data_IF_830250842208
#
_entry.id   IF_830250842208
#
_cell.length_a   1.000
_cell.length_b   1.000
_cell.length_c   1.000
_cell.angle_alpha   90.00
_cell.angle_beta   90.00
_cell.angle_gamma   90.00
#
_symmetry.space_group_name_H-M   'P 1'
#
loop_
_entity.id
_entity.type
_entity.pdbx_description
1 polymer ?
#
# COMPACT_ATOMS: atom_id res chain seq x y z
N UNK A 1 -35.26 3.49 -47.83
CA UNK A 1 -33.56 3.67 -47.19
C UNK A 1 -33.68 4.09 -45.85
N UNK A 2 -34.05 3.22 -44.76
CA UNK A 2 -34.02 3.52 -43.08
C UNK A 2 -32.48 3.79 -43.20
N UNK A 3 -32.09 5.06 -42.37
CA UNK A 3 -30.48 5.32 -41.88
C UNK A 3 -30.90 4.84 -40.47
N UNK A 4 -30.46 3.51 -39.86
CA UNK A 4 -30.27 3.26 -38.65
C UNK A 4 -29.42 4.03 -37.96
N UNK A 5 -30.39 4.55 -36.71
CA UNK A 5 -29.18 5.37 -35.98
C UNK A 5 -28.67 4.89 -34.80
N UNK A 6 -27.70 4.22 -35.13
CA UNK A 6 -26.52 3.58 -33.65
C UNK A 6 -26.22 4.68 -33.13
N UNK A 7 -27.44 4.78 -32.07
CA UNK A 7 -26.31 5.71 -31.26
C UNK A 7 -25.78 4.43 -30.10
N UNK A 8 -24.65 4.63 -30.29
CA UNK A 8 -23.64 3.79 -29.31
C UNK A 8 -23.59 4.78 -27.82
N UNK A 9 -24.13 4.82 -26.82
CA UNK A 9 -24.26 4.66 -25.75
C UNK A 9 -22.70 3.75 -25.35
N UNK A 10 -21.98 4.30 -25.55
CA UNK A 10 -20.24 3.52 -24.97
C UNK A 10 -20.99 4.11 -23.05
N UNK A 11 -21.52 3.31 -22.72
CA UNK A 11 -21.94 3.57 -21.43
C UNK A 11 -19.91 2.97 -20.76
N UNK A 12 -19.38 3.75 -20.51
CA UNK A 12 -18.42 3.74 -19.78
C UNK A 12 -18.66 2.97 -18.44
N UNK A 13 -18.92 1.54 -18.57
CA UNK A 13 -18.92 0.95 -16.73
C UNK A 13 -17.37 1.50 -16.14
N UNK A 14 -17.86 2.25 -15.40
CA UNK A 14 -16.92 2.83 -14.55
C UNK A 14 -16.71 1.42 -13.67
N UNK A 15 -15.71 0.80 -13.83
CA UNK A 15 -15.06 -0.29 -13.04
C UNK A 15 -14.78 0.44 -12.19
N UNK A 16 -15.19 -0.07 -10.46
CA UNK A 16 -15.05 0.05 -9.20
C UNK A 16 -13.80 -0.09 -9.34
N UNK A 17 -12.58 0.01 -8.80
CA UNK A 17 -11.28 -0.16 -8.94
C UNK A 17 -11.42 -1.36 -7.84
N UNK A 18 -10.82 -2.49 -8.08
CA UNK A 18 -10.63 -3.39 -7.13
C UNK A 18 -9.50 -3.24 -6.22
N UNK A 19 -10.06 -3.09 -5.12
CA UNK A 19 -9.63 -2.59 -3.59
C UNK A 19 -7.67 -3.32 -3.97
N UNK A 20 -7.58 -4.31 -4.49
CA UNK A 20 -6.77 -5.19 -4.51
C UNK A 20 -5.70 -4.93 -5.53
N UNK A 21 -6.30 -4.27 -6.09
CA UNK A 21 -5.44 -3.37 -7.03
C UNK A 21 -4.78 -2.25 -6.85
N UNK A 22 -5.70 -1.28 -6.47
CA UNK A 22 -5.86 -0.34 -5.17
C UNK A 22 -4.59 -0.36 -4.64
N UNK A 23 -4.53 -0.85 -3.59
CA UNK A 23 -3.62 -1.31 -2.84
C UNK A 23 -2.16 -1.49 -3.42
N UNK A 24 -1.72 -2.37 -4.93
CA UNK A 24 -0.74 -3.06 -5.39
C UNK A 24 -0.47 -1.72 -6.23
N UNK A 25 -1.03 -0.61 -6.44
CA UNK A 25 -0.51 0.57 -7.50
C UNK A 25 -0.23 1.22 -5.95
N UNK A 26 -0.76 1.53 -5.74
CA UNK A 26 -0.18 2.21 -4.04
C UNK A 26 1.65 1.50 -3.49
N UNK A 27 1.33 0.20 -3.33
CA UNK A 27 2.98 -0.36 -3.00
C UNK A 27 3.89 0.00 -4.06
N UNK A 28 3.54 -0.30 -5.33
CA UNK A 28 4.58 -0.04 -6.55
C UNK A 28 4.58 1.54 -7.06
N UNK A 29 3.82 2.42 -6.01
CA UNK A 29 4.53 4.08 -5.72
C UNK A 29 5.49 4.34 -4.83
N UNK A 30 5.13 3.67 -3.68
CA UNK A 30 5.66 3.29 -2.65
C UNK A 30 7.44 3.08 -3.27
N UNK A 31 7.38 2.07 -4.10
CA UNK A 31 8.25 1.51 -4.30
C UNK A 31 9.54 2.44 -5.55
N UNK A 32 8.56 2.51 -6.23
CA UNK A 32 9.51 2.87 -7.54
C UNK A 32 9.32 4.14 -7.64
N UNK A 33 8.56 5.48 -6.49
CA UNK A 33 9.13 6.70 -6.62
C UNK A 33 10.49 7.58 -6.23
N UNK A 34 10.85 7.92 -7.04
CA UNK A 34 12.12 9.20 -6.67
C UNK A 34 11.86 10.16 -5.45
N UNK A 35 10.46 10.48 -5.08
CA UNK A 35 10.14 11.33 -4.09
C UNK A 35 10.30 10.82 -2.86
N UNK A 36 11.11 11.09 -1.58
CA UNK A 36 10.70 10.75 -0.79
C UNK A 36 9.64 11.22 -0.26
N UNK A 37 8.86 11.97 0.10
CA UNK A 37 7.71 12.75 0.94
C UNK A 37 6.17 11.53 -0.35
N UNK A 38 6.39 11.37 -1.52
CA UNK A 38 5.80 10.51 -1.89
C UNK A 38 5.70 8.76 -1.29
N UNK A 39 7.23 8.47 -0.94
CA UNK A 39 7.28 7.05 -0.18
C UNK A 39 6.40 6.75 0.72
N UNK A 40 6.76 8.53 1.71
CA UNK A 40 5.99 8.41 3.42
C UNK A 40 4.31 8.81 3.02
N UNK A 41 4.04 9.08 1.57
CA UNK A 41 2.49 9.01 2.30
C UNK A 41 1.73 7.95 1.60
N UNK A 42 2.65 7.43 0.50
CA UNK A 42 1.93 5.52 -0.09
C UNK A 42 2.54 4.63 1.17
N UNK A 43 3.17 4.94 1.86
CA UNK A 43 3.65 3.78 3.27
C UNK A 43 2.59 3.97 3.65
N UNK A 44 1.94 5.48 4.33
CA UNK A 44 0.92 5.68 5.10
C UNK A 44 -0.07 5.14 4.86
N UNK A 45 -0.59 5.72 3.67
CA UNK A 45 -2.11 5.05 3.01
C UNK A 45 -1.92 3.23 3.01
N UNK A 46 -0.94 2.47 2.59
CA UNK A 46 -0.67 0.92 2.75
C UNK A 46 -0.85 0.70 3.91
N UNK A 47 -0.68 1.48 5.31
CA UNK A 47 -0.94 1.02 6.47
C UNK A 47 -2.67 1.04 6.80
N UNK A 48 -3.12 2.30 6.67
CA UNK A 48 -4.67 2.23 6.65
C UNK A 48 -5.30 1.04 5.97
N UNK A 49 -5.09 1.03 4.83
CA UNK A 49 -5.67 -0.07 3.76
C UNK A 49 -5.35 -1.54 4.01
N UNK A 50 -4.38 -1.98 4.45
CA UNK A 50 -3.72 -3.44 4.80
C UNK A 50 -3.36 -3.61 5.82
N UNK A 51 -4.02 -4.93 6.45
CA UNK A 51 -3.69 -5.60 7.58
C UNK A 51 -3.09 -6.50 6.84
N UNK A 52 -2.30 -7.12 5.69
CA UNK A 52 -1.66 -8.19 5.16
C UNK A 52 0.38 -7.52 5.66
N UNK A 53 0.57 -9.08 6.30
CA UNK A 53 1.79 -8.96 7.12
C UNK A 53 3.14 -8.55 5.83
N UNK A 54 3.08 -9.12 5.17
CA UNK A 54 3.99 -8.42 3.67
C UNK A 54 3.90 -7.18 3.28
N UNK A 55 2.90 -6.64 3.45
CA UNK A 55 2.54 -5.39 2.77
C UNK A 55 3.08 -4.35 3.84
N UNK A 56 2.87 -4.73 5.39
CA UNK A 56 3.34 -3.87 6.46
C UNK A 56 5.02 -4.07 6.56
N UNK A 57 5.53 -5.20 6.37
CA UNK A 57 6.95 -5.60 6.42
C UNK A 57 7.44 -4.53 5.27
N UNK A 58 6.71 -4.58 3.97
CA UNK A 58 7.28 -3.74 3.18
C UNK A 58 7.42 -1.87 3.33
N UNK A 59 6.50 -1.66 3.89
CA UNK A 59 6.36 -0.47 4.36
C UNK A 59 7.04 -0.34 5.61
N UNK A 60 7.37 -1.29 6.39
CA UNK A 60 8.50 -0.96 7.70
C UNK A 60 9.84 -0.80 7.34
N UNK A 61 10.14 -1.28 6.35
CA UNK A 61 11.65 -1.23 5.28
C UNK A 61 11.86 0.03 4.34
N UNK A 62 10.69 0.47 4.19
CA UNK A 62 10.65 2.24 3.62
C UNK A 62 10.68 3.11 4.28
N UNK A 63 10.06 3.03 5.52
CA UNK A 63 10.27 4.05 6.85
C UNK A 63 12.17 3.70 6.84
N UNK A 64 12.28 2.26 7.55
CA UNK A 64 14.26 2.51 7.86
C UNK A 64 15.19 3.18 6.75
N UNK A 65 14.57 2.38 5.33
CA UNK A 65 15.57 3.50 4.36
C UNK A 65 15.28 4.41 4.35
N UNK A 66 14.13 5.85 4.33
CA UNK A 66 13.80 7.30 4.59
C UNK A 66 14.83 7.63 5.90
N UNK A 67 14.59 6.81 7.06
CA UNK A 67 15.84 7.49 7.94
C UNK A 67 17.24 6.83 8.38
N UNK A 68 17.53 6.13 7.06
CA UNK A 68 18.88 5.88 7.03
C UNK A 68 19.62 7.02 5.93
N UNK A 69 18.68 7.74 4.91
CA UNK A 69 18.98 9.01 4.15
C UNK A 69 19.95 9.66 4.80
N UNK A 70 20.83 10.21 4.55
CA UNK A 70 21.31 11.83 4.79
C UNK A 70 21.01 12.99 4.75
N UNK A 71 19.99 12.62 3.41
CA UNK A 71 19.47 14.34 2.90
C UNK A 71 18.29 14.68 2.45
N UNK A 72 17.51 13.80 3.87
CA UNK A 72 16.45 13.74 3.86
C UNK A 72 16.02 14.73 5.27
N UNK A 73 14.63 15.90 4.54
CA UNK A 73 14.50 16.81 5.71
C UNK A 73 13.90 16.48 7.29
N UNK A 74 14.63 16.88 8.25
CA UNK A 74 14.38 16.60 9.45
C UNK A 74 12.96 16.83 10.01
N UNK A 75 11.95 17.52 9.53
CA UNK A 75 10.24 17.38 9.61
C UNK A 75 9.89 15.71 9.10
N UNK A 76 10.26 15.49 7.72
CA UNK A 76 10.24 14.51 7.15
C UNK A 76 10.44 13.30 8.08
N UNK A 77 12.11 13.06 8.64
CA UNK A 77 12.18 12.26 9.51
C UNK A 77 11.73 11.89 10.91
N UNK A 78 11.33 12.99 11.47
CA UNK A 78 10.29 13.29 12.18
C UNK A 78 9.02 12.05 12.16
N UNK A 79 8.36 12.96 11.31
CA UNK A 79 7.19 12.00 10.46
C UNK A 79 7.23 10.46 10.41
N UNK A 80 8.61 10.25 9.35
CA UNK A 80 8.32 8.35 9.02
C UNK A 80 9.12 7.92 10.49
N UNK A 81 9.61 8.65 11.38
CA UNK A 81 9.56 7.89 12.82
C UNK A 81 8.78 7.57 14.08
N UNK A 82 7.64 8.64 13.96
CA UNK A 82 6.48 8.47 14.38
C UNK A 82 5.37 7.27 13.40
N UNK A 83 5.18 7.21 12.06
CA UNK A 83 4.41 6.54 11.20
C UNK A 83 5.28 5.01 11.63
N UNK A 84 6.50 4.98 11.57
CA UNK A 84 7.32 3.38 11.66
C UNK A 84 6.89 2.83 13.19
N UNK A 85 6.67 3.98 14.31
CA UNK A 85 6.41 3.21 15.72
C UNK A 85 4.87 2.84 14.91
N UNK A 86 3.99 3.36 14.55
CA UNK A 86 2.50 3.12 14.41
C UNK A 86 2.71 1.75 13.76
N UNK A 87 3.03 1.41 12.23
CA UNK A 87 3.60 0.17 11.91
C UNK A 87 3.52 -0.90 12.71
N UNK A 88 5.11 -0.58 13.45
CA UNK A 88 5.49 -2.04 14.55
C UNK A 88 4.51 -2.21 15.67
N UNK A 89 3.94 -1.12 16.18
CA UNK A 89 2.51 -1.41 16.73
C UNK A 89 1.45 -2.31 16.40
N UNK A 90 0.99 -1.98 14.82
CA UNK A 90 0.11 -2.54 14.07
C UNK A 90 0.46 -3.91 13.81
N UNK A 91 1.55 -4.28 13.83
CA UNK A 91 2.23 -5.58 13.12
C UNK A 91 2.16 -6.49 14.73
N UNK A 92 2.17 -5.71 15.71
CA UNK A 92 2.19 -6.67 17.12
C UNK A 92 0.72 -6.98 17.55
N UNK A 93 -0.11 -6.03 16.91
CA UNK A 93 -1.49 -6.53 17.31
C UNK A 93 -2.25 -7.41 16.14
N UNK A 94 -1.80 -7.81 15.07
CA UNK A 94 -1.98 -8.88 14.75
C UNK A 94 -2.09 -10.46 14.48
N UNK A 95 -3.05 -11.12 15.37
CA UNK A 95 -3.01 -12.07 16.08
C UNK A 95 -2.45 -13.05 15.23
N UNK A 96 -1.61 -13.61 15.76
CA UNK A 96 -0.50 -15.16 15.17
C UNK A 96 -1.25 -16.46 15.04
N UNK A 97 -2.86 -16.70 15.04
CA UNK A 97 -3.70 -17.57 14.20
C UNK A 97 -3.27 -17.69 12.96
N UNK A 98 -2.78 -17.22 11.87
CA UNK A 98 -2.23 -17.28 10.91
C UNK A 98 -1.52 -18.12 10.50
N UNK A 99 -0.61 -18.46 11.54
CA UNK A 99 0.62 -19.39 11.76
C UNK A 99 -0.12 -21.10 11.51
N UNK A 100 -1.06 -21.15 11.88
CA UNK A 100 -1.54 -22.49 11.91
C UNK A 100 -2.25 -22.58 10.31
N UNK A 101 -2.34 -21.77 9.77
CA UNK A 101 -2.83 -22.23 7.80
C UNK A 101 -1.86 -22.91 7.20
N UNK A 102 -0.42 -22.61 7.44
CA UNK A 102 0.64 -23.06 6.30
C UNK A 102 1.05 -24.37 7.43
N UNK A 103 0.50 -24.96 8.23
CA UNK A 103 0.72 -26.35 8.74
C UNK A 103 -0.53 -27.09 8.21
N UNK A 104 -1.64 -26.67 8.00
CA UNK A 104 -2.59 -27.40 7.08
C UNK A 104 -2.80 -27.57 6.32
N UNK A 105 -1.66 -27.31 4.92
CA UNK A 105 -1.56 -27.50 4.01
C UNK A 105 -0.25 -28.50 3.15
N UNK A 106 0.65 -29.27 4.89
CA UNK A 106 1.51 -29.66 4.53
C UNK A 106 0.63 -31.21 5.02
N UNK A 107 -0.21 -31.73 4.66
CA UNK A 107 -0.66 -33.20 5.39
C UNK A 107 -1.48 -33.77 3.90
#
# INVERSE_FOLDING_TARGET
MFLRGDNGFRKSRRTIPNVSCFIQSVYNLMMSSRLVAVQCEAAALLVELSAVPQVLEGVERCYLKILAQKNVDDTLKKIAHERLKNVQEKRKSIPKSQKRRQKLVKL
#
